data_IF_093089828188
#
_entry.id   IF_093089828188
#
_cell.length_a   1.000
_cell.length_b   1.000
_cell.length_c   1.000
_cell.angle_alpha   90.00
_cell.angle_beta   90.00
_cell.angle_gamma   90.00
#
_symmetry.space_group_name_H-M   'P 1'
#
loop_
_entity.id
_entity.type
_entity.pdbx_description
1 polymer ?
#
# COMPACT_ATOMS: atom_id res chain seq x y z
N UNK A 1 0.29 14.01 21.67
CA UNK A 1 0.36 11.98 21.62
C UNK A 1 0.27 11.84 20.24
N UNK A 2 0.99 11.52 19.51
CA UNK A 2 1.06 11.11 18.46
C UNK A 2 1.07 9.37 18.07
N UNK A 3 0.06 8.71 17.59
CA UNK A 3 -0.08 6.87 17.71
C UNK A 3 1.12 6.47 17.43
N UNK A 4 1.79 5.49 17.74
CA UNK A 4 2.66 5.01 17.59
C UNK A 4 2.23 3.73 16.24
N UNK A 5 1.76 3.64 15.38
CA UNK A 5 1.61 3.03 14.50
C UNK A 5 3.32 2.67 13.56
N UNK A 6 3.90 1.53 13.92
CA UNK A 6 5.46 0.84 14.04
C UNK A 6 5.82 1.14 12.20
N UNK A 7 6.49 2.48 12.48
CA UNK A 7 7.53 2.37 11.11
C UNK A 7 8.61 1.13 10.98
N UNK A 8 8.37 0.47 10.51
CA UNK A 8 9.57 -0.21 10.20
C UNK A 8 10.64 0.56 9.23
N UNK A 9 11.60 1.20 10.00
CA UNK A 9 12.87 1.64 9.60
C UNK A 9 12.88 2.87 8.40
N UNK A 10 12.38 3.50 8.26
CA UNK A 10 12.77 4.98 7.22
C UNK A 10 11.49 4.92 6.18
N UNK A 11 10.09 4.60 6.18
CA UNK A 11 9.23 5.04 5.32
C UNK A 11 7.87 5.65 6.11
N UNK A 12 8.65 7.24 5.75
CA UNK A 12 7.88 8.15 6.55
C UNK A 12 6.31 8.42 5.83
N UNK A 13 5.12 8.95 6.00
CA UNK A 13 4.25 9.32 5.69
C UNK A 13 4.11 9.83 3.98
N UNK A 14 5.42 10.37 4.00
CA UNK A 14 5.29 10.83 2.65
C UNK A 14 5.68 9.90 1.23
N UNK A 15 6.72 9.29 1.70
CA UNK A 15 7.13 7.92 1.01
C UNK A 15 5.90 6.57 1.17
N UNK A 16 5.53 6.72 1.95
CA UNK A 16 4.33 5.93 2.27
C UNK A 16 3.61 6.65 0.93
N UNK A 17 2.60 7.36 0.36
CA UNK A 17 1.72 8.68 -0.26
C UNK A 17 2.66 7.93 -1.63
N UNK A 18 3.54 8.69 -1.95
CA UNK A 18 4.61 7.89 -3.15
C UNK A 18 4.14 7.02 -3.61
N UNK A 19 4.38 5.94 -3.09
CA UNK A 19 4.69 4.44 -3.19
C UNK A 19 3.49 4.07 -3.65
N UNK A 20 2.21 4.35 -2.89
CA UNK A 20 0.97 4.04 -3.49
C UNK A 20 0.41 4.41 -4.72
N UNK A 21 0.68 5.91 -4.88
CA UNK A 21 0.73 6.73 -6.00
C UNK A 21 0.93 5.88 -7.46
N UNK A 22 2.64 5.29 -7.01
CA UNK A 22 3.53 4.74 -8.07
C UNK A 22 2.85 3.03 -7.99
N UNK A 23 2.08 2.52 -7.11
CA UNK A 23 1.34 1.15 -6.94
C UNK A 23 0.48 1.36 -8.09
N UNK A 24 -0.79 2.72 -8.18
CA UNK A 24 -1.72 3.00 -8.71
C UNK A 24 -1.23 3.23 -10.27
N UNK A 25 -0.06 4.17 -10.23
CA UNK A 25 0.19 3.90 -11.80
C UNK A 25 0.39 2.92 -12.67
N UNK A 26 1.24 1.74 -11.91
CA UNK A 26 1.18 0.58 -12.45
C UNK A 26 0.76 -0.23 -12.59
N UNK A 27 -0.43 -0.47 -11.40
CA UNK A 27 -1.66 -0.72 -11.98
C UNK A 27 -2.48 -0.56 -13.23
N UNK A 28 -2.55 0.82 -13.26
CA UNK A 28 -4.04 1.07 -13.90
C UNK A 28 -3.02 1.13 -15.09
N UNK A 29 -1.74 0.83 -15.99
CA UNK A 29 -1.33 0.52 -16.91
C UNK A 29 -1.35 -0.94 -17.41
N UNK A 30 -1.96 -1.82 -16.31
CA UNK A 30 -2.22 -3.13 -16.76
C UNK A 30 -1.04 -4.19 -17.09
N UNK A 31 0.31 -3.89 -16.51
CA UNK A 31 1.61 -4.45 -16.52
C UNK A 31 1.50 -5.69 -15.90
N UNK A 32 0.37 -5.65 -14.86
CA UNK A 32 0.23 -6.56 -14.44
C UNK A 32 -0.50 -8.12 -14.09
N UNK A 33 0.11 -8.91 -15.47
CA UNK A 33 -0.69 -10.82 -15.47
C UNK A 33 0.96 -11.22 -15.29
N UNK A 34 0.85 -12.12 -14.14
CA UNK A 34 1.90 -13.28 -14.45
C UNK A 34 2.93 -12.72 -13.17
N UNK A 35 4.04 -13.63 -12.55
CA UNK A 35 4.52 -13.40 -11.35
C UNK A 35 5.79 -13.41 -12.14
N UNK A 36 5.87 -13.51 -13.32
CA UNK A 36 7.80 -12.79 -13.97
C UNK A 36 7.38 -11.01 -13.66
N UNK A 37 6.49 -10.98 -14.28
CA UNK A 37 6.37 -9.29 -14.28
C UNK A 37 6.03 -8.49 -12.64
N UNK A 38 6.07 -9.06 -11.74
CA UNK A 38 6.25 -8.72 -10.71
C UNK A 38 7.54 -8.29 -9.95
N UNK A 39 8.87 -8.99 -10.50
CA UNK A 39 10.03 -8.69 -10.32
C UNK A 39 10.30 -7.25 -11.15
N UNK A 40 10.31 -7.41 -12.98
CA UNK A 40 10.50 -5.85 -13.53
C UNK A 40 9.63 -4.99 -12.81
N UNK A 41 8.27 -4.88 -12.16
CA UNK A 41 7.86 -3.69 -11.69
C UNK A 41 8.24 -3.46 -9.95
N UNK A 42 8.77 -4.52 -9.47
CA UNK A 42 9.69 -4.02 -8.43
C UNK A 42 10.90 -3.24 -8.75
N UNK A 43 11.35 -3.19 -9.47
CA UNK A 43 12.82 -2.61 -10.06
C UNK A 43 12.57 -1.57 -10.70
N UNK A 44 11.05 -1.44 -11.14
CA UNK A 44 10.80 -0.19 -11.65
C UNK A 44 10.21 0.93 -10.56
N UNK A 45 9.85 0.06 -9.50
CA UNK A 45 9.04 0.70 -8.36
C UNK A 45 10.51 1.11 -7.68
N UNK A 46 11.14 0.56 -7.33
CA UNK A 46 12.40 0.83 -6.53
C UNK A 46 13.40 1.49 -7.60
N UNK A 47 13.43 1.92 -8.92
CA UNK A 47 14.23 3.39 -9.73
C UNK A 47 13.31 4.28 -9.27
N UNK A 48 11.77 4.53 -9.42
CA UNK A 48 11.27 5.74 -8.85
C UNK A 48 11.17 6.20 -7.79
N UNK A 49 11.22 5.42 -6.76
CA UNK A 49 11.38 5.87 -5.33
C UNK A 49 12.79 5.82 -5.18
N UNK A 50 13.88 5.81 -5.83
CA UNK A 50 15.02 6.24 -5.85
C UNK A 50 15.49 7.60 -6.53
N UNK A 51 14.62 7.92 -7.19
CA UNK A 51 14.69 9.29 -7.73
C UNK A 51 14.50 10.30 -6.77
N UNK A 52 13.25 10.47 -6.32
CA UNK A 52 12.67 11.03 -5.18
C UNK A 52 13.18 10.88 -3.60
N UNK A 53 13.76 9.71 -3.55
CA UNK A 53 13.92 9.85 -1.84
C UNK A 53 15.45 9.16 -1.64
N UNK A 54 15.78 8.59 -2.88
CA UNK A 54 17.04 7.60 -2.44
C UNK A 54 17.10 6.56 -1.29
N UNK A 55 18.44 5.71 -1.57
CA UNK A 55 18.47 4.52 -0.37
C UNK A 55 18.07 3.31 -0.17
N UNK A 56 16.85 3.29 -1.43
CA UNK A 56 15.92 2.07 -1.67
C UNK A 56 16.61 1.07 -2.45
N UNK A 57 16.62 -0.03 -1.26
CA UNK A 57 17.11 -1.57 -2.69
C UNK A 57 15.61 -2.30 -2.55
N UNK A 58 16.05 -3.21 -3.22
CA UNK A 58 15.14 -3.85 -4.04
C UNK A 58 14.19 -4.59 -2.89
N UNK A 59 14.99 -5.35 -1.36
CA UNK A 59 14.70 -5.74 -0.69
C UNK A 59 13.76 -5.20 0.52
N UNK A 60 13.92 -4.18 0.55
CA UNK A 60 13.40 -2.89 1.19
C UNK A 60 11.92 -2.26 0.45
N UNK A 61 11.41 -2.27 -0.71
CA UNK A 61 10.23 -1.61 -1.38
C UNK A 61 9.39 -3.15 -1.38
N UNK A 62 10.13 -4.33 -1.86
CA UNK A 62 9.33 -5.78 -2.01
C UNK A 62 8.67 -6.12 -0.63
N UNK A 63 9.33 -5.98 0.39
CA UNK A 63 8.98 -5.95 1.84
C UNK A 63 8.28 -5.22 2.33
N UNK A 64 7.75 -3.60 2.10
CA UNK A 64 6.89 -2.64 1.78
C UNK A 64 5.54 -3.50 1.48
N UNK A 65 6.09 -3.63 -0.20
CA UNK A 65 4.47 -4.06 -1.08
C UNK A 65 4.20 -4.99 -0.63
N UNK A 66 5.10 -6.33 -0.02
CA UNK A 66 4.31 -7.55 0.67
C UNK A 66 3.34 -6.89 2.14
N UNK A 67 3.82 -6.28 2.87
CA UNK A 67 2.84 -5.50 4.12
C UNK A 67 1.83 -4.69 3.80
N UNK A 68 1.68 -3.94 2.68
CA UNK A 68 0.42 -3.71 2.25
C UNK A 68 -0.47 -5.08 1.28
N UNK A 69 0.06 -5.83 0.58
CA UNK A 69 -0.56 -6.52 0.08
C UNK A 69 -1.30 -7.27 0.96
N UNK A 70 -0.58 -7.73 2.35
CA UNK A 70 -1.41 -8.26 3.36
C UNK A 70 -2.24 -7.77 4.03
N UNK A 71 -1.86 -5.89 4.13
CA UNK A 71 -2.80 -5.22 4.97
C UNK A 71 -4.32 -5.31 4.43
N UNK A 72 -3.88 -5.07 2.87
CA UNK A 72 -5.61 -5.28 1.70
C UNK A 72 -5.54 -6.20 2.03
N UNK A 73 -5.49 -7.87 1.66
CA UNK A 73 -6.34 -8.82 2.43
C UNK A 73 -6.89 -8.94 3.54
N UNK A 74 -6.33 -8.43 4.89
CA UNK A 74 -6.89 -8.16 5.56
C UNK A 74 -8.52 -7.55 5.95
N UNK A 75 -7.99 -5.98 5.39
CA UNK A 75 -8.82 -5.21 4.88
C UNK A 75 -10.32 -5.62 4.51
N UNK A 76 -10.16 -6.71 2.58
CA UNK A 76 -10.83 -7.13 2.05
C UNK A 76 -11.23 -8.50 2.79
N UNK A 77 -11.16 -9.07 3.87
CA UNK A 77 -11.52 -9.74 4.58
C UNK A 77 -12.49 -9.04 5.58
N UNK A 78 -12.06 -7.99 6.20
CA UNK A 78 -12.72 -7.65 7.06
C UNK A 78 -14.23 -6.78 6.17
N UNK A 79 -13.74 -6.48 4.86
CA UNK A 79 -15.10 -6.01 4.45
C UNK A 79 -15.78 -6.81 4.07
N UNK A 80 -15.36 -7.92 3.57
CA UNK A 80 -16.35 -9.10 3.00
C UNK A 80 -17.27 -9.91 3.98
N UNK A 81 -17.26 -9.58 5.30
CA UNK A 81 -17.55 -10.70 6.36
C UNK A 81 -18.64 -9.57 7.44
N UNK A 82 -18.13 -8.25 7.44
CA UNK A 82 -18.70 -7.01 8.25
C UNK A 82 -19.57 -6.25 8.04
N UNK A 83 -20.97 -5.73 9.00
CA UNK A 83 -21.14 -4.30 8.83
C UNK A 83 -20.37 -3.00 8.50
N UNK A 84 -18.90 -3.49 8.71
CA UNK A 84 -17.96 -2.28 8.43
C UNK A 84 -17.98 -1.75 7.09
N UNK A 85 -18.19 -0.27 6.86
CA UNK A 85 -17.95 0.35 6.11
C UNK A 85 -17.03 1.75 5.81
N UNK A 86 -16.57 1.50 4.53
CA UNK A 86 -15.47 2.57 4.70
C UNK A 86 -16.27 4.13 4.17
N UNK A 87 -16.49 5.18 5.81
CA UNK A 87 -17.22 6.41 5.00
C UNK A 87 -15.80 7.18 4.50
N UNK A 88 -16.12 7.30 3.46
CA UNK A 88 -15.13 8.59 2.58
C UNK A 88 -15.75 10.13 3.10
N UNK A 89 -16.77 10.29 3.36
CA UNK A 89 -17.18 11.92 4.40
C UNK A 89 -16.05 12.08 5.12
N UNK A 90 -15.89 11.03 6.45
CA UNK A 90 -14.63 11.09 7.42
C UNK A 90 -14.04 10.24 7.41
N UNK A 91 -13.31 9.58 6.27
CA UNK A 91 -12.01 8.96 5.70
C UNK A 91 -11.35 8.17 7.16
N UNK A 92 -12.72 7.19 7.36
CA UNK A 92 -12.54 6.08 8.43
C UNK A 92 -13.64 5.22 8.66
N UNK A 93 -13.13 3.90 8.97
CA UNK A 93 -14.17 2.88 8.90
C UNK A 93 -15.68 2.98 9.53
N UNK A 94 -16.19 2.42 9.40
CA UNK A 94 -18.13 2.54 10.09
C UNK A 94 -18.38 1.54 10.13
N UNK A 95 -19.41 1.21 11.46
CA UNK A 95 -20.28 0.30 11.30
C UNK A 95 -21.81 0.95 10.64
N UNK A 96 -22.54 0.65 9.99
CA UNK A 96 -23.60 1.81 10.26
C UNK A 96 -24.70 1.17 10.93
N UNK A 97 -25.34 2.22 11.66
CA UNK A 97 -26.54 1.39 12.84
C UNK A 97 -27.50 0.69 11.91
N UNK A 98 -27.64 -0.31 12.55
CA UNK A 98 -29.07 -1.40 12.08
C UNK A 98 -30.10 -0.33 12.61
N UNK A 99 -30.96 -0.73 11.52
CA UNK A 99 -31.91 -0.44 11.68
C UNK A 99 -33.30 -1.17 12.69
#
# INVERSE_FOLDING_TARGET
MDGQFLDVEGWSSKKEKSFIELLHVVHGRNEISGGRLENIMLVGLQSRMNVEFGGFTETSVLNRFNMLRRRCKIFNVIFSDSDFQWNRAKNWITIPKQK
#
